data_IF_529531619454
#
_entry.id   IF_529531619454
#
_cell.length_a   1.000
_cell.length_b   1.000
_cell.length_c   1.000
_cell.angle_alpha   90.00
_cell.angle_beta   90.00
_cell.angle_gamma   90.00
#
_symmetry.space_group_name_H-M   'P 1'
#
loop_
_entity.id
_entity.type
_entity.pdbx_description
1 polymer ?
#
# COMPACT_ATOMS: atom_id res chain seq x y z
N UNK A 1 -4.10 39.21 -12.16
CA UNK A 1 -3.31 38.43 -12.12
C UNK A 1 -4.70 36.69 -11.73
N UNK A 2 -4.85 36.39 -13.04
CA UNK A 2 -5.69 34.67 -13.04
C UNK A 2 -4.80 33.56 -13.05
N UNK A 3 -4.76 33.19 -11.57
CA UNK A 3 -3.30 31.71 -11.91
C UNK A 3 -4.81 30.41 -11.73
N UNK A 4 -5.41 29.94 -12.96
CA UNK A 4 -5.95 28.86 -13.36
C UNK A 4 -5.11 27.62 -13.01
N UNK A 5 -5.81 26.40 -11.89
CA UNK A 5 -4.89 25.07 -11.80
C UNK A 5 -5.14 24.54 -12.80
N UNK A 6 -3.71 23.43 -12.60
CA UNK A 6 -3.74 22.69 -13.55
C UNK A 6 -3.75 21.25 -12.25
N UNK A 7 -4.53 20.11 -13.35
CA UNK A 7 -4.58 18.62 -13.12
C UNK A 7 -3.86 17.80 -14.25
N UNK A 8 -2.83 16.55 -13.71
CA UNK A 8 -2.16 15.72 -13.80
C UNK A 8 -2.83 14.10 -13.98
N UNK A 9 -2.67 13.37 -15.00
CA UNK A 9 -3.29 11.65 -14.71
C UNK A 9 -2.70 10.95 -15.52
N UNK A 10 -1.91 9.96 -15.63
CA UNK A 10 -1.11 8.97 -16.91
C UNK A 10 -1.93 8.58 -17.36
N UNK A 11 -2.02 8.86 -18.76
CA UNK A 11 -2.84 7.60 -20.02
C UNK A 11 -1.90 6.46 -19.97
N UNK A 12 -2.76 5.49 -20.01
CA UNK A 12 -1.65 4.21 -20.60
C UNK A 12 -0.98 3.41 -19.17
N UNK A 13 -2.16 2.57 -18.61
CA UNK A 13 -1.67 1.38 -17.76
C UNK A 13 -2.89 0.68 -17.73
N UNK A 14 -2.94 -0.55 -18.26
CA UNK A 14 -4.16 -1.90 -18.57
C UNK A 14 -4.15 -2.14 -17.26
N UNK A 15 -5.31 -2.06 -16.92
CA UNK A 15 -6.45 -3.11 -15.56
C UNK A 15 -6.68 -4.46 -16.23
N UNK A 16 -7.21 -5.53 -15.20
CA UNK A 16 -7.88 -6.83 -15.48
C UNK A 16 -9.07 -6.57 -15.82
N UNK A 17 -9.54 -7.82 -16.65
CA UNK A 17 -10.69 -8.08 -18.00
C UNK A 17 -12.15 -7.66 -16.51
N UNK A 18 -12.14 -7.70 -15.05
CA UNK A 18 -13.23 -7.55 -14.80
C UNK A 18 -13.97 -6.47 -13.96
N UNK A 19 -12.40 -5.23 -14.25
CA UNK A 19 -12.77 -3.91 -14.35
C UNK A 19 -13.08 -3.39 -15.82
N UNK A 20 -13.07 -4.24 -17.05
CA UNK A 20 -13.47 -3.66 -18.30
C UNK A 20 -14.58 -3.43 -18.56
N UNK A 21 -15.87 -3.92 -17.87
CA UNK A 21 -17.50 -4.20 -18.80
C UNK A 21 -17.66 -2.23 -18.12
N UNK A 22 -16.88 -1.79 -16.89
CA UNK A 22 -17.20 -0.41 -16.95
C UNK A 22 -16.55 0.47 -17.49
N UNK A 23 -15.38 0.09 -18.62
CA UNK A 23 -14.77 0.78 -19.27
C UNK A 23 -14.93 0.61 -20.61
N UNK A 24 -15.50 -0.10 -21.25
CA UNK A 24 -15.99 0.13 -22.72
C UNK A 24 -17.04 1.08 -22.94
N UNK A 25 -17.88 1.65 -21.79
CA UNK A 25 -18.35 3.15 -22.07
C UNK A 25 -17.72 4.21 -22.18
N UNK A 26 -16.19 4.16 -21.81
CA UNK A 26 -15.45 5.18 -21.99
C UNK A 26 -14.03 4.94 -22.49
N UNK A 27 -14.24 3.71 -23.39
CA UNK A 27 -13.05 3.53 -24.66
C UNK A 27 -13.65 4.66 -25.83
N UNK A 28 -14.87 4.84 -26.07
CA UNK A 28 -15.45 5.44 -27.65
C UNK A 28 -15.25 7.01 -27.32
N UNK A 29 -15.14 7.02 -25.91
CA UNK A 29 -14.64 9.04 -25.93
C UNK A 29 -13.01 9.27 -26.16
N UNK A 30 -12.39 8.17 -25.85
CA UNK A 30 -10.84 8.38 -25.93
C UNK A 30 -9.92 7.76 -27.40
N UNK A 31 -10.36 7.68 -28.47
CA UNK A 31 -9.96 7.25 -29.36
C UNK A 31 -10.10 8.28 -30.26
N UNK A 32 -9.81 9.51 -29.83
CA UNK A 32 -9.20 10.98 -30.53
C UNK A 32 -8.60 11.53 -29.65
N UNK A 33 -7.28 11.61 -29.75
CA UNK A 33 -6.12 12.21 -29.45
C UNK A 33 -4.83 11.47 -28.67
N UNK A 34 -3.58 11.73 -29.64
CA UNK A 34 -2.08 11.65 -29.55
C UNK A 34 -1.70 11.81 -27.90
N UNK A 35 -0.60 10.78 -28.23
CA UNK A 35 0.03 10.26 -27.14
C UNK A 35 1.28 11.28 -26.36
N UNK A 36 1.15 11.69 -25.22
CA UNK A 36 2.59 12.93 -24.85
C UNK A 36 2.57 12.89 -23.77
N UNK A 37 3.98 13.10 -22.56
CA UNK A 37 4.21 13.19 -21.52
C UNK A 37 3.85 12.25 -19.99
N UNK A 38 4.30 11.59 -19.49
CA UNK A 38 4.30 11.13 -17.91
C UNK A 38 4.71 11.75 -16.32
N UNK A 39 4.22 12.35 -15.30
CA UNK A 39 3.88 13.39 -14.71
C UNK A 39 3.79 12.27 -13.43
N UNK A 40 4.08 12.68 -12.42
CA UNK A 40 4.04 12.31 -11.14
C UNK A 40 2.74 13.83 -10.65
N UNK A 41 1.82 13.37 -9.96
CA UNK A 41 0.63 14.57 -9.40
C UNK A 41 0.28 13.95 -7.48
N UNK A 42 0.87 15.01 -6.78
CA UNK A 42 0.48 15.00 -5.33
C UNK A 42 -1.08 16.06 -5.68
N UNK A 43 -2.02 15.46 -4.89
CA UNK A 43 -3.19 16.26 -4.98
C UNK A 43 -2.60 17.30 -3.51
N UNK A 44 -2.82 18.72 -3.63
CA UNK A 44 -2.69 19.82 -2.21
C UNK A 44 -4.04 19.43 -1.10
N UNK A 45 -5.32 19.36 -1.52
CA UNK A 45 -5.85 19.03 -1.00
C UNK A 45 -5.61 17.63 0.11
N UNK A 46 -4.99 16.77 -0.55
CA UNK A 46 -4.41 15.83 0.45
C UNK A 46 -3.78 15.61 1.14
N UNK A 47 -2.85 16.30 1.00
CA UNK A 47 -1.09 16.35 1.79
C UNK A 47 -2.03 17.40 2.87
N UNK A 48 -2.21 18.36 2.74
CA UNK A 48 -2.85 19.46 3.98
C UNK A 48 -3.51 18.47 5.37
N UNK A 49 -4.91 17.56 4.40
CA UNK A 49 -5.44 16.78 5.49
C UNK A 49 -4.56 15.69 5.77
N UNK A 50 -3.76 15.40 5.25
CA UNK A 50 -2.53 14.27 5.81
C UNK A 50 -1.47 14.67 6.61
N UNK A 51 -1.15 15.81 6.87
CA UNK A 51 -0.45 16.73 7.63
C UNK A 51 -1.16 17.42 8.99
N UNK A 52 -2.61 17.17 8.77
CA UNK A 52 -3.30 17.18 10.22
C UNK A 52 -3.39 16.16 10.48
N UNK A 53 -3.60 15.23 10.23
CA UNK A 53 -3.43 13.82 10.59
C UNK A 53 -2.66 12.99 11.26
N UNK A 54 -1.53 13.83 10.73
CA UNK A 54 -0.03 13.78 11.40
C UNK A 54 0.33 14.42 12.66
N UNK A 55 -0.38 15.50 12.49
CA UNK A 55 -0.40 16.35 14.20
C UNK A 55 -1.25 15.23 15.16
N UNK A 56 -2.41 14.76 14.74
CA UNK A 56 -2.87 13.98 16.02
C UNK A 56 -2.34 12.63 15.93
N UNK A 57 -1.99 11.87 14.76
CA UNK A 57 -0.87 11.03 14.91
C UNK A 57 0.34 10.85 15.68
N UNK A 58 0.70 11.85 16.23
CA UNK A 58 1.58 11.80 17.28
C UNK A 58 1.29 11.77 18.04
N UNK A 59 0.69 11.21 18.40
CA UNK A 59 0.30 10.58 20.13
C UNK A 59 -0.07 9.20 20.14
N UNK A 60 -0.02 8.75 18.60
CA UNK A 60 0.33 7.07 18.37
C UNK A 60 1.11 6.20 19.02
N UNK A 61 2.21 6.88 19.68
CA UNK A 61 3.40 6.82 20.68
C UNK A 61 3.08 6.58 21.67
N UNK A 62 1.75 6.59 22.36
CA UNK A 62 0.74 6.74 23.47
C UNK A 62 -0.34 5.43 23.66
N UNK A 63 -0.89 5.72 22.09
CA UNK A 63 -2.37 4.92 22.40
C UNK A 63 -2.38 4.47 21.23
N UNK A 64 -1.60 3.95 20.45
CA UNK A 64 -1.00 2.90 19.33
C UNK A 64 -1.65 3.90 18.10
N UNK A 65 -1.00 3.61 17.05
CA UNK A 65 -2.07 4.37 15.42
C UNK A 65 -3.15 4.21 15.09
N UNK A 66 -3.96 5.37 14.76
CA UNK A 66 -5.48 5.09 14.62
C UNK A 66 -5.73 4.40 12.98
N UNK A 67 -5.39 3.39 12.51
CA UNK A 67 -5.36 2.30 11.48
C UNK A 67 -6.60 2.49 10.72
N UNK A 68 -7.97 2.89 11.26
CA UNK A 68 -8.99 4.03 10.47
C UNK A 68 -8.89 4.39 9.54
N UNK A 69 -8.25 5.65 10.42
CA UNK A 69 -7.81 6.86 9.42
C UNK A 69 -6.73 6.60 8.88
N UNK A 70 -5.85 5.93 9.01
CA UNK A 70 -5.14 5.63 7.72
C UNK A 70 -5.26 5.04 6.37
N UNK A 71 -5.97 4.10 6.86
CA UNK A 71 -6.75 3.30 5.94
C UNK A 71 -8.08 4.53 5.08
N UNK A 72 -8.63 5.03 5.46
CA UNK A 72 -9.31 6.25 5.10
C UNK A 72 -8.51 7.46 4.07
N UNK A 73 -7.39 7.61 4.52
CA UNK A 73 -6.39 8.15 3.20
C UNK A 73 -6.14 7.31 2.14
N UNK A 74 -5.85 6.31 2.92
CA UNK A 74 -5.69 4.76 1.87
C UNK A 74 -6.26 5.16 0.71
N UNK A 75 -7.78 4.53 1.22
CA UNK A 75 -9.23 4.69 0.02
C UNK A 75 -8.84 6.27 -0.59
N UNK A 76 -8.72 7.78 0.07
CA UNK A 76 -8.50 8.93 -0.85
C UNK A 76 -7.26 8.99 -1.41
N UNK A 77 -6.10 8.46 -1.11
CA UNK A 77 -5.18 8.72 -2.59
C UNK A 77 -5.46 7.82 -3.73
N UNK A 78 -6.25 6.15 -3.37
CA UNK A 78 -6.65 6.13 -4.81
C UNK A 78 -7.63 6.11 -5.24
N UNK A 79 -8.35 7.13 -4.83
CA UNK A 79 -9.57 7.68 -5.10
C UNK A 79 -9.32 9.11 -6.34
N UNK A 80 -7.77 9.45 -5.68
CA UNK A 80 -7.15 10.70 -6.68
C UNK A 80 -6.55 10.00 -7.50
N UNK A 81 -5.75 8.65 -7.71
CA UNK A 81 -5.01 8.16 -8.97
C UNK A 81 -6.13 7.64 -9.90
N UNK A 82 -7.44 7.40 -9.61
CA UNK A 82 -8.44 7.17 -10.26
C UNK A 82 -9.32 7.82 -10.82
N UNK A 83 -9.26 9.40 -10.60
CA UNK A 83 -10.00 10.67 -10.67
C UNK A 83 -11.48 10.73 -10.71
N UNK A 84 -11.34 9.62 -9.00
CA UNK A 84 -12.60 9.32 -8.65
C UNK A 84 -13.46 10.93 -7.71
N UNK A 85 -14.07 11.32 -7.53
CA UNK A 85 -14.87 12.18 -6.78
C UNK A 85 -14.49 11.62 -5.58
N UNK A 86 -13.55 12.49 -4.41
CA UNK A 86 -13.23 12.32 -3.23
C UNK A 86 -13.76 13.11 -2.10
N UNK A 87 -15.06 14.08 -2.95
CA UNK A 87 -15.58 14.71 -1.65
C UNK A 87 -16.49 13.98 -0.25
N UNK A 88 -16.81 12.68 -0.44
CA UNK A 88 -17.47 11.76 0.65
C UNK A 88 -16.76 10.88 1.48
N UNK A 89 -15.27 11.28 0.72
CA UNK A 89 -14.34 10.52 1.16
C UNK A 89 -13.45 11.55 2.33
N UNK A 90 -13.19 12.77 1.77
CA UNK A 90 -12.72 13.76 2.96
C UNK A 90 -13.49 14.24 3.37
N UNK A 91 -15.25 14.41 4.06
CA UNK A 91 -16.18 14.33 4.45
C UNK A 91 -15.34 13.77 6.07
N UNK A 92 -15.58 12.36 5.33
CA UNK A 92 -15.57 11.08 6.60
C UNK A 92 -14.09 11.55 7.37
N UNK A 93 -13.48 11.55 6.39
CA UNK A 93 -11.66 11.91 7.05
C UNK A 93 -11.67 13.09 7.91
N UNK A 94 -12.49 14.37 7.90
CA UNK A 94 -12.36 15.34 8.53
C UNK A 94 -13.22 14.90 9.99
N UNK A 95 -14.94 14.39 9.61
CA UNK A 95 -15.86 14.19 10.94
C UNK A 95 -14.55 13.36 11.82
N UNK A 96 -14.12 12.04 11.18
CA UNK A 96 -13.44 11.33 12.00
C UNK A 96 -12.23 11.75 12.75
N UNK A 97 -11.36 12.65 12.52
CA UNK A 97 -10.46 13.64 13.12
C UNK A 97 -11.39 14.46 13.99
N UNK A 98 -12.27 14.96 13.62
CA UNK A 98 -13.18 15.52 14.60
C UNK A 98 -13.41 15.11 15.96
N UNK A 99 -13.97 14.02 15.34
CA UNK A 99 -14.12 13.17 16.99
C UNK A 99 -13.00 13.13 17.62
N UNK A 100 -11.88 13.10 17.37
CA UNK A 100 -10.57 13.11 17.91
C UNK A 100 -10.74 14.60 18.86
N UNK A 101 -10.53 14.05 20.37
CA UNK A 101 -11.05 15.80 21.38
C UNK A 101 -9.80 16.84 20.80
N UNK A 102 -9.12 17.07 19.80
CA UNK A 102 -7.99 17.58 19.67
C UNK A 102 -8.07 18.20 18.36
N UNK A 103 -8.77 19.13 17.86
CA UNK A 103 -8.63 19.13 16.51
C UNK A 103 -7.58 20.10 15.88
N UNK A 104 -6.98 19.14 14.91
CA UNK A 104 -5.73 19.19 14.11
C UNK A 104 -5.44 21.16 13.84
N UNK A 105 -4.81 21.74 14.29
CA UNK A 105 -4.34 23.43 13.91
C UNK A 105 -4.72 23.58 11.73
N UNK A 106 -5.15 24.27 11.67
CA UNK A 106 -6.10 24.82 10.36
C UNK A 106 -4.71 25.51 9.93
N UNK A 107 -3.89 24.22 9.33
CA UNK A 107 -2.65 24.69 8.24
C UNK A 107 -3.19 25.57 6.81
N UNK A 108 -2.63 26.91 6.88
CA UNK A 108 -2.49 27.31 5.79
C UNK A 108 -0.85 27.35 5.17
N UNK A 109 -1.63 26.79 3.97
CA UNK A 109 -0.36 26.75 2.83
C UNK A 109 -0.63 27.38 1.79
N UNK A 110 0.26 28.39 0.79
CA UNK A 110 0.08 29.00 -0.49
C UNK A 110 0.31 27.34 -1.73
N UNK A 111 -0.66 27.97 -1.96
CA UNK A 111 -0.46 26.98 -3.68
C UNK A 111 0.72 27.15 -4.05
N UNK A 112 1.63 25.71 -4.04
CA UNK A 112 2.62 25.36 -4.58
C UNK A 112 2.64 24.18 -5.84
N UNK A 113 3.33 25.02 -6.54
CA UNK A 113 4.03 24.17 -7.70
C UNK A 113 5.45 23.52 -7.52
N UNK A 114 5.27 22.41 -7.64
CA UNK A 114 6.68 20.95 -7.44
C UNK A 114 6.54 20.87 -8.70
N UNK A 115 7.90 21.84 -9.35
CA UNK A 115 8.58 21.16 -10.49
C UNK A 115 9.32 20.38 -10.09
N UNK A 116 9.67 19.03 -11.54
CA UNK A 116 10.75 18.31 -10.96
C UNK A 116 11.50 18.21 -12.32
N UNK A 117 12.89 18.15 -12.19
CA UNK A 117 13.94 18.63 -13.25
C UNK A 117 14.04 16.90 -14.07
N UNK A 118 15.30 17.15 -15.32
CA UNK A 118 15.11 15.52 -15.82
C UNK A 118 15.70 14.70 -15.28
N UNK A 119 16.43 14.52 -14.47
CA UNK A 119 17.38 13.93 -13.61
C UNK A 119 16.36 13.08 -12.74
N UNK A 120 15.49 14.04 -11.85
CA UNK A 120 14.59 13.27 -10.85
C UNK A 120 12.89 12.78 -11.48
N UNK A 121 13.30 12.88 -12.77
CA UNK A 121 12.11 12.50 -13.63
C UNK A 121 12.10 11.00 -13.60
N UNK A 122 13.45 10.39 -13.70
CA UNK A 122 13.07 8.68 -13.01
C UNK A 122 12.97 8.31 -12.20
N UNK A 123 13.21 9.15 -11.24
CA UNK A 123 12.59 8.90 -9.62
C UNK A 123 11.46 8.84 -8.96
N UNK A 124 11.00 9.88 -9.66
CA UNK A 124 9.32 9.63 -10.17
C UNK A 124 8.68 8.90 -10.45
N UNK A 125 8.86 8.13 -11.48
CA UNK A 125 8.80 7.18 -12.52
C UNK A 125 9.21 6.08 -11.85
N UNK A 126 10.13 5.55 -10.66
CA UNK A 126 9.84 4.60 -10.11
C UNK A 126 8.82 4.31 -8.55
N UNK A 127 8.79 5.72 -8.26
CA UNK A 127 7.93 5.72 -7.23
C UNK A 127 6.59 6.07 -7.76
N UNK A 128 6.38 6.52 -8.68
CA UNK A 128 4.43 6.01 -9.31
C UNK A 128 4.40 4.53 -9.68
N UNK A 129 5.47 3.61 -10.20
CA UNK A 129 5.27 2.38 -9.83
C UNK A 129 5.24 1.73 -8.83
N UNK A 130 6.11 2.38 -8.11
CA UNK A 130 5.89 1.27 -6.63
C UNK A 130 4.85 1.66 -6.05
N UNK A 131 4.16 2.82 -5.74
CA UNK A 131 2.51 3.27 -5.41
C UNK A 131 1.64 2.42 -6.21
N UNK A 132 1.97 2.49 -7.40
CA UNK A 132 0.62 1.23 -8.44
C UNK A 132 1.06 -0.16 -8.03
N UNK A 133 1.95 -0.72 -8.00
CA UNK A 133 2.37 -2.33 -7.77
C UNK A 133 1.77 -2.53 -6.00
N UNK A 134 2.20 -1.12 -5.46
CA UNK A 134 1.54 -1.19 -4.25
C UNK A 134 -0.06 -1.28 -4.10
N UNK A 135 -0.60 -0.88 -4.72
CA UNK A 135 -2.16 -1.10 -4.80
C UNK A 135 -2.46 -2.31 -5.64
N UNK A 136 -2.11 -2.66 -6.38
CA UNK A 136 -2.16 -4.13 -7.17
C UNK A 136 -1.59 -4.97 -5.95
N UNK A 137 -0.43 -5.00 -5.03
CA UNK A 137 -0.59 -6.51 -3.97
C UNK A 137 -1.80 -6.65 -2.94
N UNK A 138 -2.65 -5.19 -2.88
CA UNK A 138 -3.79 -5.25 -2.06
C UNK A 138 -5.00 -5.86 -2.54
N UNK A 139 -5.27 -5.13 -3.92
CA UNK A 139 -6.37 -6.04 -4.81
C UNK A 139 -6.07 -7.88 -5.28
N UNK A 140 -4.58 -7.80 -5.19
CA UNK A 140 -4.20 -9.22 -5.39
C UNK A 140 -4.81 -10.28 -3.58
N UNK A 141 -4.36 -9.51 -2.98
CA UNK A 141 -4.73 -9.63 -1.30
C UNK A 141 -6.46 -9.85 -1.58
N UNK A 142 -7.13 -8.82 -1.58
CA UNK A 142 -8.64 -8.55 -1.64
C UNK A 142 -8.91 -10.03 -2.28
N UNK A 143 -8.26 -9.87 -3.45
CA UNK A 143 -9.15 -11.57 -4.12
C UNK A 143 -8.90 -12.82 -3.62
N UNK A 144 -7.67 -13.32 -3.26
CA UNK A 144 -7.62 -14.37 -2.18
C UNK A 144 -8.20 -14.30 -1.01
N UNK A 145 -8.80 -13.36 -0.18
CA UNK A 145 -9.58 -13.10 0.56
C UNK A 145 -11.05 -13.64 0.22
N UNK A 146 -11.35 -13.01 -0.58
CA UNK A 146 -12.42 -13.20 -1.58
C UNK A 146 -12.47 -14.59 -2.04
N UNK A 147 -11.93 -15.11 -2.54
CA UNK A 147 -11.91 -16.48 -2.97
C UNK A 147 -11.85 -17.98 -1.98
N UNK A 148 -10.76 -17.16 -0.73
CA UNK A 148 -10.79 -18.18 0.35
C UNK A 148 -12.10 -18.20 1.15
N UNK A 149 -13.09 -17.30 1.30
CA UNK A 149 -14.57 -17.52 1.52
C UNK A 149 -14.41 -16.77 3.47
N UNK A 150 -15.38 -16.77 3.92
CA UNK A 150 -15.51 -16.26 5.06
C UNK A 150 -14.76 -17.41 6.30
N UNK A 151 -15.40 -18.98 6.18
CA UNK A 151 -14.80 -19.62 7.39
C UNK A 151 -13.61 -19.91 7.39
N UNK A 152 -12.79 -19.65 6.29
CA UNK A 152 -11.30 -19.82 5.65
C UNK A 152 -10.52 -18.64 6.52
N UNK A 153 -11.12 -17.81 6.45
CA UNK A 153 -10.92 -16.45 7.36
C UNK A 153 -10.79 -16.32 8.61
N UNK A 154 -11.53 -16.77 9.25
CA UNK A 154 -11.90 -17.11 10.43
C UNK A 154 -11.11 -18.05 11.05
N UNK A 155 -10.77 -19.03 10.30
CA UNK A 155 -9.59 -20.39 10.96
C UNK A 155 -8.31 -19.46 11.02
N UNK A 156 -7.84 -18.81 9.98
CA UNK A 156 -6.52 -18.28 9.63
C UNK A 156 -6.44 -17.09 11.25
N UNK A 157 -7.54 -16.71 11.28
CA UNK A 157 -7.66 -15.72 12.24
C UNK A 157 -7.23 -16.53 13.73
N UNK A 158 -8.37 -17.15 13.63
CA UNK A 158 -8.35 -18.36 15.10
C UNK A 158 -6.72 -18.93 14.73
N UNK A 159 -5.95 -19.21 14.38
CA UNK A 159 -4.45 -19.99 13.75
C UNK A 159 -3.49 -18.95 14.47
N UNK A 160 -3.82 -17.93 13.88
CA UNK A 160 -3.18 -16.49 14.55
C UNK A 160 -2.99 -16.05 15.78
N UNK A 161 -4.18 -16.61 16.05
CA UNK A 161 -4.40 -15.84 17.74
C UNK A 161 -3.63 -17.12 18.25
N UNK A 162 -3.77 -18.48 18.38
CA UNK A 162 -2.74 -19.07 18.52
C UNK A 162 -1.23 -18.93 18.35
N UNK A 163 -1.19 -18.47 17.34
CA UNK A 163 0.81 -18.60 17.73
C UNK A 163 1.21 -17.47 17.89
N UNK A 164 0.31 -16.33 19.01
CA UNK A 164 0.81 -15.17 18.96
C UNK A 164 0.96 -15.82 20.79
N UNK A 165 -0.56 -16.22 21.19
CA UNK A 165 -0.41 -16.80 22.36
C UNK A 165 0.40 -17.53 22.84
N UNK A 166 1.22 -18.69 21.83
CA UNK A 166 1.90 -19.29 22.25
C UNK A 166 3.62 -18.33 22.18
N UNK A 167 3.87 -17.87 21.43
CA UNK A 167 4.76 -17.03 21.22
C UNK A 167 5.30 -15.81 22.46
N UNK A 168 4.37 -15.58 23.12
CA UNK A 168 4.26 -14.90 24.22
C UNK A 168 4.11 -15.98 25.82
N UNK A 169 3.99 -16.73 25.61
CA UNK A 169 3.75 -18.03 26.58
C UNK A 169 2.40 -18.32 27.34
N UNK A 170 1.74 -17.21 26.90
CA UNK A 170 0.55 -17.47 27.75
C UNK A 170 -0.33 -19.34 26.78
N UNK A 171 -0.32 -20.21 27.61
CA UNK A 171 -0.65 -21.38 27.46
C UNK A 171 -1.56 -21.98 27.68
N UNK A 172 -2.37 -21.13 28.25
CA UNK A 172 -3.71 -21.45 28.85
C UNK A 172 -5.15 -20.43 28.97
N UNK A 173 -5.18 -19.58 27.61
CA UNK A 173 -6.35 -18.77 27.40
C UNK A 173 -7.72 -20.08 27.50
N UNK A 174 -8.40 -19.44 28.37
CA UNK A 174 -9.75 -20.64 27.90
C UNK A 174 -10.60 -20.12 26.80
N UNK A 175 -10.63 -20.33 25.32
CA UNK A 175 -11.04 -19.39 24.36
C UNK A 175 -12.59 -19.74 23.91
N UNK A 176 -13.19 -20.43 25.13
CA UNK A 176 -14.27 -20.33 24.87
C UNK A 176 -15.23 -19.31 25.06
N UNK A 177 -15.36 -18.47 24.18
CA UNK A 177 -16.01 -17.14 24.19
C UNK A 177 -15.55 -15.84 22.95
N UNK A 178 -14.37 -16.00 22.32
CA UNK A 178 -13.83 -15.44 21.12
C UNK A 178 -14.88 -15.37 20.34
N UNK A 179 -15.38 -14.02 19.84
CA UNK A 179 -16.02 -14.13 19.06
C UNK A 179 -15.70 -13.32 17.36
N UNK A 180 -15.18 -13.97 16.51
CA UNK A 180 -14.44 -13.29 15.51
C UNK A 180 -15.15 -12.70 14.84
N UNK A 181 -14.83 -11.12 14.58
CA UNK A 181 -15.61 -10.44 13.84
C UNK A 181 -14.62 -9.66 12.78
N UNK A 182 -15.42 -9.57 11.67
CA UNK A 182 -14.24 -9.37 10.82
C UNK A 182 -14.73 -7.49 10.57
N UNK A 183 -13.46 -6.72 10.57
CA UNK A 183 -13.84 -5.28 10.24
C UNK A 183 -13.42 -4.83 8.89
N UNK A 184 -14.19 -3.47 8.62
CA UNK A 184 -13.48 -3.19 7.35
C UNK A 184 -11.97 -2.73 7.19
N UNK A 185 -11.23 -2.68 7.76
CA UNK A 185 -9.86 -2.04 8.07
C UNK A 185 -9.20 -3.72 7.37
N UNK A 186 -9.54 -4.85 7.38
CA UNK A 186 -9.08 -6.12 7.18
C UNK A 186 -8.80 -6.58 5.67
N UNK A 187 -8.85 -5.49 4.62
CA UNK A 187 -8.91 -5.53 3.33
C UNK A 187 -7.42 -5.08 3.19
N UNK A 188 -6.72 -4.84 4.19
CA UNK A 188 -5.29 -4.61 4.12
C UNK A 188 -4.47 -4.88 5.17
N UNK A 189 -3.20 -5.71 5.17
CA UNK A 189 -2.63 -6.29 6.46
C UNK A 189 -2.14 -4.88 7.01
N UNK A 190 -2.14 -4.97 8.38
CA UNK A 190 -2.04 -4.00 9.35
C UNK A 190 -0.22 -3.21 8.88
N UNK A 191 0.66 -4.16 8.41
CA UNK A 191 1.72 -3.88 8.29
C UNK A 191 2.27 -3.29 6.88
N UNK A 192 1.20 -3.80 5.95
CA UNK A 192 1.71 -2.81 4.89
C UNK A 192 0.25 -1.26 5.07
N UNK A 193 -0.06 -1.21 5.75
CA UNK A 193 -1.15 -0.06 6.27
C UNK A 193 0.08 1.22 6.88
N UNK A 194 0.89 0.89 7.52
CA UNK A 194 1.91 1.11 8.39
C UNK A 194 3.08 1.76 7.37
N UNK A 195 3.42 0.81 6.53
CA UNK A 195 4.76 1.37 5.54
C UNK A 195 3.67 2.35 4.38
N UNK A 196 2.74 1.63 4.27
CA UNK A 196 1.92 3.09 3.77
C UNK A 196 2.40 4.34 4.50
N UNK A 197 1.72 4.54 5.58
CA UNK A 197 1.86 5.34 6.36
C UNK A 197 3.17 6.39 6.28
N UNK A 198 3.91 5.36 6.79
CA UNK A 198 5.60 6.14 6.57
C UNK A 198 5.59 6.63 4.22
N UNK A 199 5.39 6.29 4.04
CA UNK A 199 5.23 6.08 2.53
C UNK A 199 5.00 7.57 2.41
N UNK A 200 3.47 7.71 2.62
CA UNK A 200 3.02 9.09 2.64
C UNK A 200 3.40 10.23 3.69
N UNK A 201 3.62 9.73 4.84
CA UNK A 201 4.32 11.09 5.83
C UNK A 201 5.73 11.70 4.96
N UNK A 202 6.75 11.03 4.22
CA UNK A 202 7.83 11.49 3.41
C UNK A 202 7.08 11.94 2.47
N UNK A 203 6.28 11.82 1.55
CA UNK A 203 5.30 12.32 0.02
C UNK A 203 4.84 14.12 0.86
N UNK A 204 4.49 14.04 2.14
CA UNK A 204 3.74 15.06 2.83
C UNK A 204 5.02 15.97 2.98
N UNK A 205 6.28 15.80 3.97
CA UNK A 205 7.57 16.23 3.40
C UNK A 205 8.13 16.98 2.64
N UNK A 206 7.82 16.22 1.43
CA UNK A 206 8.00 16.82 0.13
C UNK A 206 7.30 18.25 -0.43
N UNK A 207 6.39 17.99 0.11
CA UNK A 207 5.10 19.34 0.19
C UNK A 207 5.70 20.41 1.09
N UNK A 208 6.00 20.03 2.64
CA UNK A 208 6.03 21.12 3.24
C UNK A 208 7.33 21.99 3.47
N UNK A 209 8.52 20.88 2.94
CA UNK A 209 9.78 21.09 2.94
C UNK A 209 10.56 21.22 1.43
N UNK A 210 11.23 22.67 1.36
CA UNK A 210 11.65 22.48 -0.40
C UNK A 210 12.95 21.82 -0.26
N UNK A 211 14.14 22.25 0.95
CA UNK A 211 15.12 21.63 1.20
C UNK A 211 15.48 19.96 1.11
N UNK A 212 14.52 19.43 1.45
CA UNK A 212 14.59 17.82 1.60
C UNK A 212 14.11 16.92 0.72
N UNK A 213 13.49 18.07 -0.51
CA UNK A 213 12.21 17.23 -1.13
C UNK A 213 12.71 16.15 -2.15
N UNK A 214 13.90 16.05 -2.17
CA UNK A 214 14.30 14.20 -3.27
C UNK A 214 14.47 13.21 -2.42
N UNK A 215 15.40 13.82 -1.08
CA UNK A 215 15.44 12.63 -0.19
C UNK A 215 14.16 12.40 -0.03
N UNK A 216 13.12 12.91 0.77
CA UNK A 216 11.81 12.49 1.06
C UNK A 216 11.50 11.61 -0.52
N UNK A 217 11.53 11.60 -1.47
CA UNK A 217 10.75 11.10 -2.53
C UNK A 217 11.69 9.70 -2.07
N UNK A 218 13.22 9.33 -2.15
CA UNK A 218 13.80 8.35 -2.11
C UNK A 218 13.70 7.89 -0.87
N UNK A 219 13.39 8.95 -0.17
CA UNK A 219 13.16 7.36 1.38
C UNK A 219 11.08 6.68 1.14
N UNK A 220 10.56 7.26 0.23
CA UNK A 220 9.12 6.69 0.23
C UNK A 220 9.18 5.64 -0.57
N UNK A 221 9.99 5.43 -1.68
CA UNK A 221 10.21 4.05 -2.02
C UNK A 221 10.43 3.22 -1.72
N UNK A 222 11.48 2.91 -0.70
CA UNK A 222 11.19 1.22 0.21
C UNK A 222 10.63 1.30 1.27
N UNK A 223 9.32 2.21 1.83
CA UNK A 223 8.40 1.85 2.44
C UNK A 223 7.04 1.43 1.36
N UNK A 224 6.72 2.27 0.16
CA UNK A 224 6.48 1.17 -0.57
C UNK A 224 6.75 -0.15 -1.42
N UNK A 225 7.27 -0.37 -1.25
CA UNK A 225 8.25 -1.83 -1.49
C UNK A 225 7.85 -2.60 -0.59
N UNK A 226 8.51 -2.25 0.80
CA UNK A 226 7.96 -3.01 1.84
C UNK A 226 6.78 -3.48 1.90
N UNK A 227 5.67 -2.52 2.03
CA UNK A 227 4.14 -2.47 2.00
C UNK A 227 3.71 -3.84 0.87
N UNK A 228 4.32 -3.74 -0.51
CA UNK A 228 3.97 -4.32 -1.26
C UNK A 228 4.35 -6.11 -0.36
N UNK A 229 5.65 -6.33 0.10
CA UNK A 229 5.99 -7.41 0.11
C UNK A 229 5.16 -8.37 1.48
N UNK A 230 5.09 -7.17 2.34
CA UNK A 230 3.88 -7.42 3.73
C UNK A 230 2.34 -7.75 3.14
N UNK A 231 2.31 -7.78 2.19
CA UNK A 231 0.98 -8.43 1.52
C UNK A 231 1.22 -9.30 1.17
N UNK A 232 2.34 -9.75 -0.12
CA UNK A 232 2.45 -10.96 -0.35
C UNK A 232 2.73 -11.74 1.01
N UNK A 233 3.48 -11.40 1.24
CA UNK A 233 4.16 -13.03 2.59
C UNK A 233 2.81 -13.00 3.70
N UNK A 234 1.38 -11.99 3.74
CA UNK A 234 0.32 -12.42 4.39
C UNK A 234 -0.01 -13.48 3.58
N UNK A 235 -0.47 -13.35 1.90
CA UNK A 235 -1.32 -14.25 1.16
C UNK A 235 -0.40 -15.09 1.85
N UNK A 236 0.73 -15.89 1.30
CA UNK A 236 1.90 -17.11 1.36
C UNK A 236 1.28 -17.58 2.79
N UNK A 237 1.49 -16.76 3.73
CA UNK A 237 0.96 -17.33 5.41
C UNK A 237 -0.20 -17.96 5.27
N UNK A 238 -1.07 -17.10 5.06
CA UNK A 238 -2.62 -17.32 5.00
C UNK A 238 -2.68 -18.75 4.52
N UNK A 239 -2.44 -19.05 3.27
CA UNK A 239 -2.12 -19.89 2.02
C UNK A 239 -2.03 -21.25 3.02
N UNK A 240 -0.89 -21.25 3.82
CA UNK A 240 -0.26 -22.46 3.94
C UNK A 240 -0.67 -22.58 5.40
N UNK A 241 -1.34 -21.68 6.14
CA UNK A 241 -2.17 -21.94 7.21
C UNK A 241 -3.16 -22.64 6.74
N UNK A 242 -4.13 -22.80 5.56
CA UNK A 242 -5.26 -23.95 5.10
C UNK A 242 -4.32 -24.90 4.63
N UNK A 243 -3.72 -24.95 4.08
CA UNK A 243 -2.76 -25.80 2.89
C UNK A 243 -1.53 -26.27 3.52
N UNK A 244 -1.33 -26.90 4.58
CA UNK A 244 -0.30 -27.03 5.26
C UNK A 244 0.61 -28.49 4.69
N UNK A 245 0.01 -28.97 3.76
CA UNK A 245 0.59 -30.17 2.71
C UNK A 245 1.56 -29.63 1.17
N UNK A 246 1.35 -28.50 1.33
CA UNK A 246 1.82 -27.23 0.21
C UNK A 246 3.01 -27.54 -0.05
N UNK A 247 3.70 -28.22 0.40
CA UNK A 247 5.51 -28.08 0.44
C UNK A 247 5.97 -27.34 -1.07
N UNK A 248 5.25 -27.63 -1.75
CA UNK A 248 6.07 -27.16 -2.98
C UNK A 248 5.98 -25.54 -2.83
N UNK A 249 4.42 -24.69 -2.68
CA UNK A 249 4.31 -23.66 -2.04
C UNK A 249 5.88 -23.05 -0.67
N UNK A 250 5.64 -24.28 0.14
CA UNK A 250 6.77 -23.41 0.69
C UNK A 250 7.85 -23.54 0.74
N UNK A 251 8.57 -24.31 -0.25
CA UNK A 251 9.89 -24.15 -0.48
C UNK A 251 10.25 -22.98 -1.23
N UNK A 252 9.21 -22.94 -2.12
CA UNK A 252 9.68 -21.52 -2.70
C UNK A 252 9.13 -20.50 -2.35
N UNK A 253 8.42 -20.22 -1.44
CA UNK A 253 8.56 -19.08 -0.43
C UNK A 253 10.40 -19.05 0.54
N UNK A 254 10.27 -20.10 0.90
CA UNK A 254 11.50 -20.10 1.59
C UNK A 254 12.47 -19.66 0.69
N UNK A 255 12.78 -20.19 -0.79
CA UNK A 255 14.11 -19.84 -1.91
C UNK A 255 13.82 -17.97 -1.44
N UNK A 256 12.77 -17.56 -2.00
CA UNK A 256 12.08 -16.11 -2.33
C UNK A 256 12.86 -15.73 -0.83
N UNK A 257 13.00 -16.05 0.08
CA UNK A 257 13.07 -15.46 1.36
C UNK A 257 14.24 -15.23 1.89
N UNK A 258 15.35 -16.47 1.35
CA UNK A 258 16.69 -16.67 1.26
C UNK A 258 17.30 -15.26 0.58
N UNK A 259 16.60 -15.19 -0.53
CA UNK A 259 16.85 -13.67 -1.59
C UNK A 259 16.82 -12.50 -0.96
N UNK A 260 15.86 -12.63 -0.31
CA UNK A 260 15.34 -11.39 0.18
C UNK A 260 16.51 -10.68 1.49
N UNK A 261 16.81 -11.55 2.37
CA UNK A 261 17.77 -12.24 3.80
C UNK A 261 19.21 -11.28 2.65
N UNK A 262 19.68 -12.20 2.03
CA UNK A 262 20.78 -12.00 1.50
C UNK A 262 20.97 -10.90 0.39
N UNK A 263 19.80 -10.19 0.39
CA UNK A 263 20.21 -8.72 -0.45
C UNK A 263 19.29 -7.41 0.16
N UNK A 264 18.14 -7.59 0.89
CA UNK A 264 18.05 -6.29 2.22
C UNK A 264 18.30 -6.39 3.16
N UNK A 265 19.37 -7.15 3.71
CA UNK A 265 19.77 -7.72 4.86
C UNK A 265 20.95 -7.44 5.26
N UNK A 266 21.89 -6.97 4.18
CA UNK A 266 23.08 -6.82 4.32
C UNK A 266 23.14 -4.92 3.99
N UNK A 267 23.67 -4.30 5.36
CA UNK A 267 23.82 -2.88 4.65
C UNK A 267 25.10 -2.68 4.27
N UNK A 268 24.78 -2.45 2.63
CA UNK A 268 26.19 -2.05 2.41
C UNK A 268 26.65 -0.73 2.80
N UNK A 269 28.15 -1.02 2.97
CA UNK A 269 29.13 0.16 4.28
C UNK A 269 28.73 1.34 3.12
N UNK A 270 28.23 2.20 3.74
CA UNK A 270 27.95 3.62 3.09
C UNK A 270 29.14 4.63 3.09
N UNK A 271 29.61 3.91 0.87
CA UNK A 271 30.32 5.14 0.64
C UNK A 271 29.66 6.23 0.45
N UNK A 272 30.77 7.45 0.61
CA UNK A 272 30.35 8.76 0.65
C UNK A 272 29.33 8.97 -0.36
N UNK A 273 29.34 8.60 -1.46
CA UNK A 273 28.69 8.74 -2.84
C UNK A 273 26.98 8.66 -2.71
N UNK A 274 26.04 9.23 -2.41
CA UNK A 274 24.63 9.01 -2.85
C UNK A 274 24.07 8.61 -4.08
N UNK A 275 24.88 8.83 -5.23
CA UNK A 275 24.41 8.65 -6.74
C UNK A 275 24.30 7.53 -7.41
N UNK A 276 24.92 6.40 -6.89
CA UNK A 276 25.27 4.81 -7.59
C UNK A 276 24.81 3.63 -6.45
N UNK A 277 23.34 3.86 -6.00
CA UNK A 277 23.07 2.26 -5.14
C UNK A 277 21.53 2.11 -6.04
N UNK A 278 22.02 2.29 -7.41
CA UNK A 278 20.67 1.41 -7.40
C UNK A 278 20.73 0.27 -7.81
N UNK A 279 19.99 -0.47 -7.12
CA UNK A 279 19.53 -1.65 -6.41
C UNK A 279 20.19 -3.23 -7.44
N UNK A 280 20.63 -3.67 -6.56
CA UNK A 280 21.34 -4.97 -7.08
C UNK A 280 20.05 -6.06 -7.91
N UNK A 281 21.10 -6.37 -9.17
CA UNK A 281 20.07 -7.60 -9.56
C UNK A 281 19.28 -8.35 -9.16
N UNK A 282 19.96 -8.52 -7.80
CA UNK A 282 19.08 -9.73 -6.99
C UNK A 282 18.34 -9.05 -6.56
N UNK A 283 18.22 -7.85 -5.93
CA UNK A 283 16.88 -7.00 -4.81
C UNK A 283 16.10 -6.85 -6.28
N UNK A 284 16.27 -7.21 -7.89
CA UNK A 284 15.33 -6.38 -8.61
C UNK A 284 14.31 -7.60 -8.69
N UNK A 285 14.63 -8.93 -8.48
CA UNK A 285 13.80 -10.10 -8.63
C UNK A 285 12.83 -10.67 -7.24
N UNK A 286 13.55 -9.78 -5.82
CA UNK A 286 12.50 -10.72 -4.73
C UNK A 286 10.89 -10.20 -4.89
N UNK A 287 10.71 -8.80 -5.40
CA UNK A 287 9.41 -8.14 -5.24
C UNK A 287 8.30 -9.27 -6.03
N UNK A 288 8.89 -9.20 -7.54
CA UNK A 288 8.63 -10.22 -9.13
C UNK A 288 8.32 -11.71 -8.22
N UNK A 289 9.35 -12.25 -7.30
CA UNK A 289 9.43 -13.92 -7.12
C UNK A 289 7.90 -13.88 -6.26
N UNK A 290 8.17 -13.12 -5.04
CA UNK A 290 6.49 -12.95 -4.60
C UNK A 290 4.68 -12.71 -5.21
N UNK A 291 5.49 -12.01 -6.06
CA UNK A 291 4.44 -11.61 -6.71
C UNK A 291 3.64 -12.83 -7.62
N UNK A 292 4.58 -13.21 -8.33
CA UNK A 292 4.06 -14.37 -9.38
C UNK A 292 3.77 -15.85 -8.04
N UNK A 293 4.06 -15.96 -7.53
CA UNK A 293 3.92 -17.31 -6.47
C UNK A 293 2.68 -16.73 -5.97
N UNK A 294 2.56 -15.46 -5.69
CA UNK A 294 0.71 -15.17 -4.83
C UNK A 294 0.06 -15.25 -6.13
N UNK A 295 0.47 -14.59 -7.47
CA UNK A 295 -0.63 -14.77 -8.31
C UNK A 295 -1.18 -16.49 -8.62
N UNK A 296 -0.39 -17.12 -8.63
CA UNK A 296 -0.38 -18.73 -8.85
C UNK A 296 -1.25 -19.14 -7.58
N UNK A 297 -0.81 -18.73 -6.11
CA UNK A 297 -1.83 -19.15 -4.69
C UNK A 297 -3.30 -18.68 -5.28
N UNK A 298 -3.27 -17.42 -5.83
CA UNK A 298 -4.33 -16.78 -5.70
C UNK A 298 -5.70 -17.27 -6.97
N UNK A 299 -4.65 -17.70 -7.86
CA UNK A 299 -5.50 -18.79 -8.73
C UNK A 299 -6.00 -20.07 -8.54
N UNK A 300 -5.31 -20.84 -7.76
CA UNK A 300 -5.34 -22.08 -7.54
C UNK A 300 -6.66 -21.43 -5.82
N UNK A 301 -6.52 -20.62 -5.41
CA UNK A 301 -7.76 -20.29 -3.97
C UNK A 301 -9.12 -20.27 -4.78
N UNK A 302 -9.12 -20.18 -5.69
CA UNK A 302 -10.51 -19.65 -6.84
C UNK A 302 -11.15 -21.19 -7.14
N UNK A 303 -10.00 -22.30 -7.11
CA UNK A 303 -10.64 -23.29 -8.06
C UNK A 303 -11.27 -24.09 -6.88
N UNK A 304 -10.73 -24.04 -5.99
CA UNK A 304 -11.47 -25.25 -4.66
C UNK A 304 -12.55 -25.19 -4.25
N UNK A 305 -13.25 -23.66 -4.59
CA UNK A 305 -14.73 -23.44 -3.83
C UNK A 305 -15.64 -23.75 -5.18
N UNK A 306 -15.15 -24.34 -6.70
CA UNK A 306 -15.86 -24.62 -7.76
C UNK A 306 -16.30 -25.91 -7.61
N UNK A 307 -15.77 -27.21 -6.31
CA UNK A 307 -15.61 -28.42 -5.88
C UNK A 307 -16.71 -28.88 -4.60
N UNK A 308 -17.55 -27.24 -4.48
CA UNK A 308 -18.34 -28.15 -3.70
C UNK A 308 -20.15 -27.55 -4.03
#
# INVERSE_FOLDING_TARGET
MEAKGIAIFPTDVAFNKKTNAFFTELEDQFLKGEVGKSTIKLDFEYYILYSQFLQIDRESLFFGRNYKLVFCFLFYYRALLNKNNTQKIVAKIINAMRCQERLPEKIHYREKIICMDNQHRTLSQILSSCIVEFYNSIDLYNTFKKNIGFENRKKIAIEMLNRASEHYGFFGLNRGGITYKEEKISFVPVQALNEFHHGMSHLCEVFLKEDARYTNLERAIPHFKRGMMEVYKTIIRDFLILNQDALGVKQEALKIRELEYQTIGKPETVTKNPTTNLTSKKEEKVIPGYKELCERIVKQSKNTNQMI
#
